data_IF_165127460695
#
_entry.id   IF_165127460695
#
_cell.length_a   1.000
_cell.length_b   1.000
_cell.length_c   1.000
_cell.angle_alpha   90.00
_cell.angle_beta   90.00
_cell.angle_gamma   90.00
#
_symmetry.space_group_name_H-M   'P 1'
#
loop_
_entity.id
_entity.type
_entity.pdbx_description
1 polymer ?
#
# COMPACT_ATOMS: atom_id res chain seq x y z
N UNK A 1 0.49 36.76 -12.62
CA UNK A 1 0.95 36.37 -11.45
C UNK A 1 0.66 34.69 -10.95
N UNK A 2 1.43 33.63 -11.45
CA UNK A 2 1.55 32.61 -10.97
C UNK A 2 0.52 32.18 -9.81
N UNK A 3 -0.46 31.45 -9.51
CA UNK A 3 -1.06 30.81 -8.71
C UNK A 3 -0.24 29.34 -7.88
N UNK A 4 0.56 29.50 -6.62
CA UNK A 4 1.12 28.25 -6.38
C UNK A 4 0.70 27.46 -7.10
N UNK A 5 1.08 26.31 -7.44
CA UNK A 5 0.16 24.84 -7.65
C UNK A 5 0.13 24.55 -6.53
N UNK A 6 -1.55 24.32 -6.08
CA UNK A 6 -1.84 23.25 -5.45
C UNK A 6 -0.83 22.21 -4.79
N UNK A 7 -0.05 21.51 -3.56
CA UNK A 7 0.48 20.50 -4.11
C UNK A 7 -0.50 19.72 -3.59
N UNK A 8 0.03 17.96 -4.19
CA UNK A 8 -0.85 17.26 -4.50
C UNK A 8 -0.85 16.70 -3.29
N UNK A 9 -2.82 16.06 -2.58
CA UNK A 9 -2.54 14.92 -1.50
C UNK A 9 -2.50 13.77 -2.40
N UNK A 10 -1.62 13.27 -1.32
CA UNK A 10 -1.15 11.64 -2.01
C UNK A 10 -1.65 11.01 -0.20
N UNK A 11 -2.47 10.04 -0.69
CA UNK A 11 -2.86 8.81 0.35
C UNK A 11 -2.22 7.74 -0.02
N UNK A 12 -0.90 6.93 0.62
CA UNK A 12 -0.28 5.86 0.87
C UNK A 12 -1.08 5.20 2.05
N UNK A 13 -0.91 3.61 1.43
CA UNK A 13 -1.52 2.28 1.83
C UNK A 13 -0.60 1.68 2.88
N UNK A 14 -0.23 1.70 3.78
CA UNK A 14 0.42 -0.02 4.18
C UNK A 14 -0.52 -1.16 4.33
N UNK A 15 0.43 -1.55 3.80
CA UNK A 15 -0.14 -3.65 3.77
C UNK A 15 -0.05 -4.11 5.32
N UNK A 16 1.33 -3.70 5.97
CA UNK A 16 1.29 -4.36 7.17
C UNK A 16 1.47 -3.29 8.37
N UNK A 17 0.96 -4.03 9.75
CA UNK A 17 0.63 -3.42 10.87
C UNK A 17 2.22 -2.44 11.18
N UNK A 18 1.83 -1.18 11.40
CA UNK A 18 2.81 -0.25 11.38
C UNK A 18 3.58 -0.36 12.27
N UNK A 19 3.07 -0.52 13.65
CA UNK A 19 3.96 -0.68 14.80
C UNK A 19 4.88 -1.97 15.08
N UNK A 20 4.92 -2.83 13.82
CA UNK A 20 5.56 -3.82 13.62
C UNK A 20 6.74 -3.75 12.72
N UNK A 21 7.86 -3.32 13.04
CA UNK A 21 9.12 -3.50 12.32
C UNK A 21 8.94 -3.95 11.50
N UNK A 22 9.79 -3.46 10.16
CA UNK A 22 9.96 -4.01 8.82
C UNK A 22 10.10 -3.00 7.97
N UNK A 23 10.67 -3.85 6.67
CA UNK A 23 11.45 -2.90 5.98
C UNK A 23 10.58 -2.17 5.11
N UNK A 24 9.13 -2.43 4.64
CA UNK A 24 8.04 -1.98 4.11
C UNK A 24 7.72 -0.91 4.69
N UNK A 25 7.55 -0.93 5.82
CA UNK A 25 7.20 0.22 6.65
C UNK A 25 8.25 1.22 7.29
N UNK A 26 9.52 0.72 6.91
CA UNK A 26 10.42 1.82 7.08
C UNK A 26 10.86 2.25 5.64
N UNK A 27 10.50 1.39 4.76
CA UNK A 27 10.20 2.36 2.86
C UNK A 27 9.12 3.77 2.82
N UNK A 28 7.78 3.04 3.41
CA UNK A 28 6.74 4.14 3.72
C UNK A 28 6.96 4.88 4.27
N UNK A 29 7.82 4.87 5.24
CA UNK A 29 7.86 6.21 6.58
C UNK A 29 8.71 7.44 6.49
N UNK A 30 9.65 6.39 5.55
CA UNK A 30 11.40 7.78 5.05
C UNK A 30 10.59 8.12 3.56
N UNK A 31 9.70 7.42 2.75
CA UNK A 31 8.91 8.16 2.20
C UNK A 31 8.11 9.03 2.17
N UNK A 32 7.31 9.14 2.83
CA UNK A 32 6.09 9.83 3.61
C UNK A 32 6.76 11.15 4.22
N UNK A 33 8.06 10.79 4.85
CA UNK A 33 8.61 12.03 5.23
C UNK A 33 9.38 12.67 4.45
N UNK A 34 10.04 12.39 3.68
CA UNK A 34 10.68 12.69 2.28
C UNK A 34 9.54 13.88 1.66
N UNK A 35 8.51 13.30 1.48
CA UNK A 35 7.30 13.99 0.32
C UNK A 35 6.74 14.81 1.23
N UNK A 36 6.47 15.44 2.28
CA UNK A 36 6.38 16.19 3.59
C UNK A 36 6.96 17.22 3.00
N UNK A 37 8.39 16.72 3.74
CA UNK A 37 9.45 17.70 3.74
C UNK A 37 9.31 18.49 2.28
N UNK A 38 8.73 17.71 1.15
CA UNK A 38 9.09 18.62 -0.44
C UNK A 38 7.71 19.42 -0.13
N UNK A 39 6.78 19.42 0.79
CA UNK A 39 5.37 20.06 0.74
C UNK A 39 4.14 19.28 0.34
N UNK A 40 4.24 18.13 -0.18
CA UNK A 40 3.19 17.26 -0.46
C UNK A 40 2.84 16.99 1.21
N UNK A 41 1.04 17.26 0.77
CA UNK A 41 0.11 16.33 1.60
C UNK A 41 0.02 15.07 1.95
N UNK A 42 0.48 14.16 2.86
CA UNK A 42 0.49 13.09 2.61
C UNK A 42 -0.48 12.19 4.37
N UNK A 43 -1.25 11.68 3.82
CA UNK A 43 -1.89 10.91 4.48
C UNK A 43 -1.56 9.05 4.77
N UNK A 44 -1.28 8.22 5.16
CA UNK A 44 -0.93 6.75 5.19
C UNK A 44 -2.35 6.45 6.11
N UNK A 45 -2.50 5.40 5.19
CA UNK A 45 -3.79 3.99 5.74
C UNK A 45 -3.14 3.13 6.17
N UNK A 46 -2.83 2.37 7.94
CA UNK A 46 -2.01 1.47 8.24
C UNK A 46 -3.08 0.73 9.43
N UNK A 47 -2.86 -0.64 9.63
CA UNK A 47 -2.95 -1.06 10.21
C UNK A 47 -2.19 -0.74 11.91
N UNK A 48 -2.89 -0.71 12.89
CA UNK A 48 -2.42 -0.60 14.06
C UNK A 48 -2.46 -1.10 15.24
N UNK A 49 -1.67 -1.53 16.02
CA UNK A 49 -1.92 -2.20 16.82
C UNK A 49 -2.44 -1.53 18.46
N UNK A 50 -1.18 -0.36 18.47
CA UNK A 50 -1.75 0.17 19.76
C UNK A 50 -1.90 2.02 19.17
N UNK A 51 -2.97 2.65 18.98
CA UNK A 51 -2.98 3.60 18.40
C UNK A 51 -3.05 4.91 19.60
N UNK A 52 -2.79 4.68 20.76
CA UNK A 52 -2.49 5.44 21.88
C UNK A 52 -0.79 5.69 21.81
N UNK A 53 -0.13 5.56 21.10
CA UNK A 53 1.37 5.20 21.26
C UNK A 53 1.68 5.96 19.62
N UNK A 54 1.08 5.84 18.33
CA UNK A 54 0.77 6.67 17.33
C UNK A 54 2.07 7.83 17.09
N UNK A 55 3.22 7.75 16.78
CA UNK A 55 3.54 9.23 16.84
C UNK A 55 3.84 9.98 15.82
N UNK A 56 3.34 9.80 14.58
CA UNK A 56 3.05 10.21 13.73
C UNK A 56 1.13 10.54 13.07
N UNK A 57 1.44 11.74 13.13
CA UNK A 57 0.11 12.31 12.81
C UNK A 57 -0.55 12.04 11.24
N UNK A 58 -0.20 11.74 10.59
CA UNK A 58 -0.38 12.03 9.41
C UNK A 58 -0.21 10.04 8.66
N UNK A 59 -0.42 9.55 9.74
CA UNK A 59 -0.81 7.79 10.19
C UNK A 59 -2.31 7.73 10.23
N UNK A 60 -2.76 7.48 9.71
CA UNK A 60 -4.51 7.27 10.03
C UNK A 60 -4.48 5.20 10.42
N UNK A 61 -5.43 5.04 11.94
CA UNK A 61 -5.11 3.83 11.85
C UNK A 61 -6.47 3.66 11.59
N UNK A 62 -6.65 2.17 10.50
CA UNK A 62 -7.51 1.50 9.92
C UNK A 62 -7.88 0.52 10.98
N UNK A 63 -7.24 0.05 11.81
CA UNK A 63 -7.58 -1.23 13.00
C UNK A 63 -6.72 -1.92 13.42
N UNK A 64 -6.79 -3.16 14.30
CA UNK A 64 -6.06 -3.76 14.69
C UNK A 64 -5.51 -4.99 13.65
N UNK A 65 -4.39 -5.24 13.44
CA UNK A 65 -3.42 -6.34 12.31
C UNK A 65 -3.85 -7.60 12.90
N UNK A 66 -4.07 -8.21 12.06
CA UNK A 66 -4.86 -10.18 12.66
C UNK A 66 -2.85 -10.34 11.92
N UNK A 67 -2.64 -11.32 12.64
CA UNK A 67 -1.23 -12.23 12.60
C UNK A 67 -1.17 -13.34 11.67
N UNK A 68 -0.85 -13.49 10.51
CA UNK A 68 -1.23 -14.54 9.32
C UNK A 68 0.29 -14.82 9.07
N UNK A 69 0.56 -16.52 9.69
CA UNK A 69 1.67 -17.05 9.18
C UNK A 69 1.43 -17.43 7.95
N UNK A 70 2.84 -16.76 7.22
CA UNK A 70 3.62 -16.50 5.70
C UNK A 70 5.08 -17.35 5.69
N UNK A 71 4.75 -18.37 5.20
CA UNK A 71 6.38 -19.01 4.91
C UNK A 71 7.38 -18.41 6.52
N UNK A 72 7.48 -19.20 7.36
CA UNK A 72 7.95 -19.46 8.59
C UNK A 72 8.47 -17.76 8.90
N UNK A 73 7.22 -16.65 8.39
CA UNK A 73 7.47 -15.78 9.48
C UNK A 73 6.19 -15.20 9.63
N UNK A 74 5.70 -14.36 10.04
CA UNK A 74 4.43 -13.62 10.28
C UNK A 74 3.95 -12.70 10.20
N UNK A 75 2.81 -12.69 9.35
CA UNK A 75 2.52 -10.88 8.76
C UNK A 75 1.43 -10.71 9.35
N UNK A 76 1.62 -9.37 10.13
CA UNK A 76 0.70 -8.85 10.78
C UNK A 76 -0.54 -7.53 9.55
N UNK A 77 -1.55 -8.27 8.88
CA UNK A 77 -2.23 -7.96 8.28
C UNK A 77 -3.32 -7.58 8.68
N UNK A 78 -4.35 -6.43 7.87
CA UNK A 78 -6.09 -5.92 7.68
C UNK A 78 -6.40 -5.94 6.51
N UNK A 79 -8.07 -6.81 6.63
CA UNK A 79 -8.46 -7.12 5.38
C UNK A 79 -10.53 -7.88 5.81
N UNK A 80 -10.77 -7.58 4.86
CA UNK A 80 -12.01 -7.78 5.70
C UNK A 80 -13.19 -6.67 5.41
N UNK A 81 -14.75 -6.54 5.19
CA UNK A 81 -15.79 -5.98 5.34
C UNK A 81 -15.89 -4.88 6.53
N UNK A 82 -15.31 -4.60 7.43
CA UNK A 82 -14.86 -3.44 8.61
C UNK A 82 -13.88 -2.64 7.56
N UNK A 83 -12.73 -3.35 7.40
CA UNK A 83 -11.48 -2.97 6.69
C UNK A 83 -11.76 -1.97 5.33
N UNK A 84 -12.71 -2.51 4.85
CA UNK A 84 -13.35 -1.97 3.36
C UNK A 84 -13.84 -0.72 3.64
N UNK A 85 -14.71 -1.16 5.06
CA UNK A 85 -15.50 0.33 4.85
C UNK A 85 -14.39 1.65 5.32
N UNK A 86 -13.72 1.30 6.01
CA UNK A 86 -12.80 2.44 6.50
C UNK A 86 -11.48 2.54 5.52
N UNK A 87 -11.45 1.97 4.60
CA UNK A 87 -10.92 2.30 3.55
C UNK A 87 -11.61 3.09 2.48
N UNK A 88 -12.49 3.01 2.35
CA UNK A 88 -13.20 3.77 1.52
C UNK A 88 -14.00 5.04 2.01
N UNK A 89 -13.78 4.99 3.12
CA UNK A 89 -14.21 6.33 4.20
C UNK A 89 -12.73 7.05 4.15
N UNK A 90 -11.90 6.54 4.36
CA UNK A 90 -10.45 7.54 4.53
C UNK A 90 -10.09 7.80 3.17
N UNK A 91 -10.98 7.24 1.78
CA UNK A 91 -10.52 7.41 0.66
C UNK A 91 -11.38 8.81 0.32
N UNK A 92 -12.75 8.86 0.58
CA UNK A 92 -13.49 9.78 0.36
C UNK A 92 -13.39 10.97 1.00
N UNK A 93 -12.47 10.66 2.84
CA UNK A 93 -12.44 12.04 3.13
C UNK A 93 -11.17 12.82 2.86
N UNK A 94 -10.30 11.96 2.42
CA UNK A 94 -8.62 12.32 2.07
C UNK A 94 -8.64 13.30 0.99
N UNK A 95 -9.36 13.56 -0.12
CA UNK A 95 -9.76 14.02 -1.17
C UNK A 95 -8.62 14.11 -2.25
N UNK A 96 -7.78 12.45 -2.22
CA UNK A 96 -6.46 12.16 -2.93
C UNK A 96 -6.52 12.40 -3.95
N UNK A 97 -5.64 13.10 -4.64
CA UNK A 97 -5.12 13.71 -6.16
C UNK A 97 -4.34 11.74 -6.73
N UNK A 98 -4.15 11.71 -5.67
CA UNK A 98 -3.36 10.19 -5.91
C UNK A 98 -2.94 8.91 -4.72
N UNK A 99 -3.51 7.96 -5.11
CA UNK A 99 -3.41 6.92 -4.19
C UNK A 99 -1.87 5.83 -4.77
N UNK A 100 -1.09 5.57 -3.29
CA UNK A 100 0.07 4.94 -3.39
C UNK A 100 0.00 3.85 -2.52
N UNK A 101 0.00 2.51 -3.10
CA UNK A 101 -0.62 1.31 -2.38
C UNK A 101 1.04 0.18 -2.51
N UNK A 102 1.29 -0.31 -1.19
CA UNK A 102 2.20 -1.08 -1.03
C UNK A 102 1.99 -2.28 -1.03
N UNK A 103 2.42 -3.37 -1.69
CA UNK A 103 2.03 -4.57 -2.11
C UNK A 103 0.57 -4.86 -2.10
N UNK A 104 0.15 -4.14 -3.77
CA UNK A 104 -1.66 -4.17 -3.79
C UNK A 104 -2.38 -5.54 -4.12
N UNK A 105 -1.39 -6.37 -4.57
CA UNK A 105 -1.84 -7.88 -4.78
C UNK A 105 -1.52 -9.12 -3.96
N UNK A 106 -1.75 -8.44 -2.60
CA UNK A 106 -1.87 -9.24 -1.67
C UNK A 106 -3.27 -8.74 -0.65
N UNK A 107 -4.23 -9.66 -0.17
CA UNK A 107 -4.98 -9.71 0.92
C UNK A 107 -4.63 -9.09 2.17
N UNK A 108 -5.09 -7.60 1.66
CA UNK A 108 -5.11 -6.69 2.87
C UNK A 108 -5.45 -5.36 2.38
N UNK A 109 -5.29 -4.04 3.18
CA UNK A 109 -5.48 -2.77 3.34
C UNK A 109 -4.82 -2.52 1.83
N UNK A 110 -4.26 -2.28 0.89
CA UNK A 110 -3.26 -2.11 -0.12
C UNK A 110 -4.79 -2.90 -1.82
N UNK A 111 -4.81 -3.81 -1.15
CA UNK A 111 -5.75 -4.73 -2.38
C UNK A 111 -7.13 -3.88 -2.25
N UNK A 112 -8.05 -3.71 -0.59
CA UNK A 112 -8.98 -3.45 -0.58
C UNK A 112 -9.05 -1.42 -1.01
N UNK A 113 -8.11 -1.55 -0.63
CA UNK A 113 -7.95 0.53 -1.58
C UNK A 113 -7.87 0.09 -3.16
N UNK A 114 -7.33 -0.29 -3.68
CA UNK A 114 -6.96 -0.81 -5.12
C UNK A 114 -8.59 -1.13 -5.70
N UNK A 115 -9.23 -1.69 -4.98
CA UNK A 115 -10.66 -1.88 -5.42
C UNK A 115 -11.24 -0.79 -5.16
N UNK A 116 -11.67 -0.28 -4.13
CA UNK A 116 -12.47 1.26 -3.85
C UNK A 116 -11.86 2.33 -4.78
N UNK A 117 -10.42 2.41 -5.11
CA UNK A 117 -10.38 4.05 -5.93
C UNK A 117 -10.91 4.01 -7.30
N UNK A 118 -11.11 5.03 -7.48
CA UNK A 118 -11.04 5.79 -8.69
C UNK A 118 -10.55 6.49 -9.14
N UNK A 119 -9.21 7.17 -8.74
CA UNK A 119 -8.02 7.61 -9.52
C UNK A 119 -7.30 7.18 -9.60
N UNK A 120 -6.27 7.77 -9.80
CA UNK A 120 -4.72 7.49 -10.45
C UNK A 120 -4.30 6.28 -9.30
N UNK A 121 -3.56 5.86 -9.66
CA UNK A 121 -3.52 4.56 -8.46
C UNK A 121 -1.70 4.57 -8.66
N UNK A 122 -0.67 4.29 -8.05
CA UNK A 122 0.77 3.77 -7.93
C UNK A 122 0.71 2.77 -7.11
N UNK A 123 1.34 1.26 -7.82
CA UNK A 123 1.57 0.32 -6.89
C UNK A 123 3.27 -0.23 -6.76
N UNK A 124 3.78 0.09 -5.17
CA UNK A 124 4.55 -0.50 -4.94
C UNK A 124 4.95 -2.20 -4.73
N UNK A 125 5.87 -2.82 -5.15
CA UNK A 125 5.74 -4.50 -4.40
C UNK A 125 7.59 -4.57 -4.07
N UNK A 126 7.35 -5.12 -3.20
CA UNK A 126 8.64 -5.52 -2.47
C UNK A 126 9.15 -6.60 -2.33
N UNK A 127 7.98 -7.33 -2.49
CA UNK A 127 8.00 -8.79 -2.18
C UNK A 127 8.76 -9.86 -3.72
N UNK A 128 10.05 -10.33 -2.80
CA UNK A 128 10.27 -11.47 -4.07
C UNK A 128 10.42 -12.40 -3.39
N UNK A 129 9.25 -13.56 -3.74
CA UNK A 129 9.68 -14.42 -3.51
C UNK A 129 8.97 -15.85 -4.31
N UNK A 130 9.54 -16.81 -5.15
CA UNK A 130 9.16 -17.95 -5.18
C UNK A 130 8.05 -18.28 -5.28
N UNK A 131 7.81 -18.64 -3.83
CA UNK A 131 7.29 -19.42 -3.00
C UNK A 131 5.73 -19.18 -2.97
N UNK A 132 5.39 -18.06 -3.37
CA UNK A 132 3.83 -17.50 -3.25
C UNK A 132 2.83 -18.11 -4.50
N UNK A 133 3.33 -19.21 -4.29
CA UNK A 133 1.89 -20.03 -5.55
C UNK A 133 1.02 -20.09 -4.89
N UNK A 134 0.05 -19.84 -3.70
CA UNK A 134 -0.74 -19.81 -2.97
C UNK A 134 -1.75 -18.38 -2.97
N UNK A 135 -0.56 -17.40 -2.92
CA UNK A 135 -1.29 -16.37 -3.24
C UNK A 135 -1.60 -16.33 -4.83
N UNK A 136 -1.23 -16.81 -5.60
CA UNK A 136 -1.06 -16.55 -7.41
C UNK A 136 -2.52 -17.54 -7.46
N UNK A 137 -2.40 -18.76 -6.92
CA UNK A 137 -3.80 -19.77 -6.72
C UNK A 137 -5.00 -18.44 -7.10
N UNK A 138 -5.01 -17.54 -6.31
CA UNK A 138 -6.24 -16.48 -6.95
C UNK A 138 -6.06 -15.33 -7.79
N UNK A 139 -4.74 -15.64 -8.85
CA UNK A 139 -4.24 -14.50 -10.27
C UNK A 139 -5.72 -13.75 -10.23
N UNK A 140 -6.83 -14.88 -10.94
CA UNK A 140 -7.83 -13.93 -11.12
C UNK A 140 -8.67 -12.78 -10.46
N UNK A 141 -8.29 -13.11 -9.48
CA UNK A 141 -8.93 -12.12 -8.43
C UNK A 141 -7.81 -11.14 -8.04
N UNK A 142 -6.63 -11.08 -8.66
CA UNK A 142 -5.89 -10.09 -8.18
C UNK A 142 -5.32 -9.22 -9.66
N UNK A 143 -5.51 -9.99 -10.60
CA UNK A 143 -5.31 -9.29 -12.20
C UNK A 143 -5.85 -8.12 -12.16
N UNK A 144 -7.13 -7.52 -12.03
CA UNK A 144 -7.68 -6.64 -12.26
C UNK A 144 -7.14 -5.58 -11.56
N UNK A 145 -7.06 -6.02 -10.52
CA UNK A 145 -6.27 -4.62 -9.53
C UNK A 145 -5.24 -4.33 -9.44
N UNK A 146 -4.01 -5.25 -10.26
CA UNK A 146 -2.81 -4.81 -10.92
C UNK A 146 -3.07 -3.86 -12.44
N UNK A 147 -3.87 -4.69 -12.62
CA UNK A 147 -4.45 -3.89 -14.16
C UNK A 147 -4.49 -2.57 -14.01
N UNK A 148 -5.58 -2.06 -12.83
CA UNK A 148 -5.32 -0.63 -12.52
C UNK A 148 -5.18 0.21 -11.92
N UNK A 149 -3.72 -0.29 -11.97
CA UNK A 149 -2.51 0.12 -11.68
C UNK A 149 -2.27 1.56 -12.80
N UNK A 150 -1.98 2.88 -12.36
CA UNK A 150 -1.74 3.46 -13.48
C UNK A 150 -0.07 3.67 -13.66
N UNK A 151 0.60 3.44 -12.67
CA UNK A 151 2.11 3.25 -12.38
C UNK A 151 2.27 1.91 -11.46
N UNK A 152 3.65 1.23 -12.22
CA UNK A 152 4.11 0.34 -10.85
C UNK A 152 5.77 0.22 -10.80
N UNK A 153 5.83 0.18 -9.51
CA UNK A 153 7.62 0.33 -8.80
C UNK A 153 7.58 -0.89 -8.04
N UNK A 154 9.00 -1.58 -8.47
CA UNK A 154 9.61 -2.40 -7.75
C UNK A 154 11.02 -2.20 -6.95
N UNK A 155 10.88 -2.27 -6.13
CA UNK A 155 12.28 -2.17 -5.22
C UNK A 155 13.61 -3.16 -5.41
N UNK A 156 13.19 -3.94 -6.10
CA UNK A 156 14.40 -4.71 -6.89
C UNK A 156 14.15 -5.52 -8.36
N UNK A 157 15.36 -5.71 -8.98
CA UNK A 157 14.94 -6.50 -10.18
C UNK A 157 14.36 -7.83 -9.78
N UNK A 158 14.43 -8.28 -8.49
CA UNK A 158 13.46 -9.96 -8.06
C UNK A 158 12.45 -9.74 -7.72
N UNK A 159 12.04 -8.39 -7.32
CA UNK A 159 10.66 -8.20 -7.23
C UNK A 159 9.70 -8.05 -8.51
N UNK A 160 10.99 -7.11 -10.07
CA UNK A 160 10.07 -6.92 -10.87
C UNK A 160 9.89 -8.42 -11.64
N UNK A 161 10.84 -8.96 -11.79
CA UNK A 161 11.05 -10.55 -12.24
C UNK A 161 9.69 -11.18 -11.98
N UNK A 162 9.49 -10.86 -10.65
CA UNK A 162 8.36 -12.05 -10.03
C UNK A 162 7.28 -11.35 -10.35
N UNK A 163 7.23 -9.64 -10.51
CA UNK A 163 5.78 -9.41 -10.98
C UNK A 163 5.43 -9.97 -12.40
N UNK A 164 6.45 -9.72 -13.10
CA UNK A 164 6.35 -10.16 -14.16
C UNK A 164 5.68 -11.62 -14.96
N UNK A 165 5.89 -12.17 -13.95
CA UNK A 165 6.13 -13.78 -14.23
C UNK A 165 4.64 -14.23 -14.04
N UNK A 166 3.90 -13.68 -12.75
CA UNK A 166 2.58 -13.35 -12.68
C UNK A 166 1.17 -12.67 -12.71
N UNK A 167 1.97 -11.64 -13.30
CA UNK A 167 1.05 -10.69 -13.85
C UNK A 167 1.28 -10.06 -15.06
N UNK A 168 2.06 -10.87 -15.82
CA UNK A 168 2.50 -10.71 -17.37
C UNK A 168 2.70 -9.14 -17.44
N UNK A 169 2.64 -7.90 -16.58
CA UNK A 169 3.09 -6.65 -16.23
C UNK A 169 4.56 -6.19 -16.17
N UNK A 170 4.93 -5.33 -16.28
CA UNK A 170 6.35 -4.85 -15.99
C UNK A 170 6.32 -3.53 -14.83
N UNK A 171 7.34 -3.52 -14.65
CA UNK A 171 7.29 -2.04 -12.92
C UNK A 171 8.64 -1.10 -13.38
N UNK A 172 8.74 -0.11 -13.03
CA UNK A 172 10.36 0.48 -12.87
C UNK A 172 11.23 0.11 -11.48
N UNK A 173 11.87 0.10 -12.00
CA UNK A 173 12.41 -0.30 -10.36
C UNK A 173 13.55 0.94 -10.00
N UNK A 174 13.44 0.82 -8.97
CA UNK A 174 13.91 2.22 -7.90
C UNK A 174 14.71 1.72 -6.41
#
# INVERSE_FOLDING_TARGET
MNKPKEKLRIGVVCPYGWDTPGGVQTHIKQLAEHLIQDGYRISVLAPVSDEENLQEDWVVPAGRPIPIPVNGSVAKVLFGPIAATRVRQWINEGDFNLLHLHEPAIPSLSLLACWAANGPIVGTFHASSKKRKAIYAIGPVLDPAVEKLSARIAVSELARTTLKDHFETDAVVI
#
